data_IF_014100397926
#
_entry.id   IF_014100397926
#
_cell.length_a   1.000
_cell.length_b   1.000
_cell.length_c   1.000
_cell.angle_alpha   90.00
_cell.angle_beta   90.00
_cell.angle_gamma   90.00
#
_symmetry.space_group_name_H-M   'P 1'
#
loop_
_entity.id
_entity.type
_entity.pdbx_description
1 polymer ?
#
# COMPACT_ATOMS: atom_id res chain seq x y z
N UNK A 1 -18.91 10.21 -12.29
CA UNK A 1 -18.55 9.27 -12.11
C UNK A 1 -19.25 8.70 -11.44
N UNK A 2 -19.55 7.04 -11.80
CA UNK A 2 -20.19 6.08 -10.21
C UNK A 2 -19.31 6.05 -9.11
N UNK A 3 -19.99 5.89 -8.36
CA UNK A 3 -18.99 5.74 -6.94
C UNK A 3 -18.73 3.83 -6.96
N UNK A 4 -17.24 4.52 -6.74
CA UNK A 4 -16.30 3.06 -6.73
C UNK A 4 -15.53 2.83 -8.08
N UNK A 5 -15.36 4.06 -9.23
CA UNK A 5 -14.76 3.76 -9.95
C UNK A 5 -13.48 3.94 -10.08
N UNK A 6 -12.58 5.03 -9.08
CA UNK A 6 -10.97 5.03 -8.29
C UNK A 6 -10.91 3.76 -8.22
N UNK A 7 -11.60 2.74 -7.19
CA UNK A 7 -11.42 1.75 -6.75
C UNK A 7 -11.51 0.53 -7.58
N UNK A 8 -11.80 0.13 -8.95
CA UNK A 8 -11.89 -0.78 -9.87
C UNK A 8 -10.19 -0.34 -10.56
N UNK A 9 -10.20 1.24 -10.70
CA UNK A 9 -8.88 1.44 -11.50
C UNK A 9 -7.97 0.84 -10.91
N UNK A 10 -7.89 1.03 -9.42
CA UNK A 10 -6.75 0.69 -8.64
C UNK A 10 -6.51 -1.07 -8.41
N UNK A 11 -7.88 -1.83 -8.37
CA UNK A 11 -7.85 -3.01 -8.65
C UNK A 11 -6.93 -4.01 -10.29
N UNK A 12 -8.02 -2.92 -11.10
CA UNK A 12 -6.81 -3.53 -12.43
C UNK A 12 -5.83 -2.72 -12.71
N UNK A 13 -4.66 -1.92 -12.18
CA UNK A 13 -3.58 -1.55 -12.16
C UNK A 13 -2.75 -2.02 -11.21
N UNK A 14 -3.12 -2.76 -10.46
CA UNK A 14 -1.98 -4.00 -9.41
C UNK A 14 -2.15 -5.51 -10.10
N UNK A 15 -3.33 -5.63 -10.40
CA UNK A 15 -3.44 -6.98 -11.58
C UNK A 15 -2.57 -6.90 -12.57
N UNK A 16 -2.87 -5.93 -13.55
CA UNK A 16 -2.02 -5.51 -14.29
C UNK A 16 -0.40 -5.26 -14.38
N UNK A 17 -0.33 -4.69 -13.38
CA UNK A 17 0.98 -4.75 -12.64
C UNK A 17 1.89 -5.96 -12.21
N UNK A 18 1.28 -6.46 -11.40
CA UNK A 18 1.92 -7.93 -10.93
C UNK A 18 1.55 -8.86 -12.35
N UNK A 19 1.20 -9.26 -12.98
CA UNK A 19 0.74 -9.98 -14.47
C UNK A 19 2.57 -9.36 -15.18
N UNK A 20 2.52 -8.05 -15.43
CA UNK A 20 3.47 -7.42 -16.18
C UNK A 20 4.80 -8.10 -15.82
N UNK A 21 5.00 -7.87 -13.96
CA UNK A 21 5.78 -8.51 -12.88
C UNK A 21 6.19 -9.58 -13.36
N UNK A 22 5.44 -10.51 -13.12
CA UNK A 22 5.67 -11.89 -13.40
C UNK A 22 6.54 -11.92 -15.14
N UNK A 23 5.69 -11.43 -15.82
CA UNK A 23 6.00 -11.99 -17.02
C UNK A 23 7.69 -11.14 -17.48
N UNK A 24 8.04 -10.38 -16.89
CA UNK A 24 8.78 -9.61 -16.99
C UNK A 24 9.94 -9.99 -16.11
N UNK A 25 9.70 -10.34 -15.07
CA UNK A 25 10.52 -10.29 -13.72
C UNK A 25 11.97 -11.33 -14.28
N UNK A 26 11.68 -13.01 -15.17
CA UNK A 26 12.68 -13.61 -15.42
C UNK A 26 13.34 -12.95 -16.27
N UNK A 27 13.40 -12.43 -17.13
CA UNK A 27 14.11 -11.64 -17.87
C UNK A 27 14.91 -10.62 -17.64
N UNK A 28 14.56 -9.57 -16.34
CA UNK A 28 14.85 -8.46 -15.77
C UNK A 28 16.38 -9.06 -14.59
N UNK A 29 17.38 -8.04 -14.96
CA UNK A 29 18.55 -8.35 -13.96
C UNK A 29 18.53 -7.82 -12.71
N UNK A 30 19.18 -8.95 -11.86
CA UNK A 30 19.33 -8.04 -10.77
C UNK A 30 19.36 -6.76 -10.21
N UNK A 31 20.46 -6.25 -10.65
CA UNK A 31 20.50 -5.16 -10.77
C UNK A 31 19.54 -3.63 -10.87
N UNK A 32 19.16 -4.00 -12.19
CA UNK A 32 17.63 -3.46 -12.32
C UNK A 32 16.40 -3.87 -11.49
N UNK A 33 16.27 -4.70 -10.82
CA UNK A 33 15.27 -5.11 -10.15
C UNK A 33 15.79 -4.37 -9.00
N UNK A 34 16.93 -4.33 -8.07
CA UNK A 34 17.29 -3.74 -6.66
C UNK A 34 16.91 -1.96 -7.30
N UNK A 35 17.14 -1.38 -7.94
CA UNK A 35 17.07 -0.51 -8.81
C UNK A 35 15.80 0.09 -8.71
N UNK A 36 14.50 -0.46 -9.28
CA UNK A 36 13.34 -0.17 -8.96
C UNK A 36 12.76 -0.05 -7.94
N UNK A 37 12.98 -0.99 -7.10
CA UNK A 37 12.54 -1.89 -5.66
C UNK A 37 13.08 -0.33 -4.65
N UNK A 38 14.37 0.27 -5.34
CA UNK A 38 14.90 1.30 -4.46
C UNK A 38 13.98 2.45 -4.54
N UNK A 39 14.18 2.55 -6.48
CA UNK A 39 13.33 4.22 -6.49
C UNK A 39 11.93 4.19 -5.94
N UNK A 40 11.31 3.06 -5.71
CA UNK A 40 9.89 2.84 -5.44
C UNK A 40 10.14 2.97 -3.79
N UNK A 41 11.01 2.49 -2.97
CA UNK A 41 11.04 2.96 -2.10
C UNK A 41 10.70 4.07 -1.40
N UNK A 42 11.66 4.95 -2.16
CA UNK A 42 11.82 6.42 -2.01
C UNK A 42 11.19 7.17 -2.81
N UNK A 43 10.01 6.71 -3.60
CA UNK A 43 8.82 7.49 -3.92
C UNK A 43 7.78 6.82 -2.50
N UNK A 44 7.46 5.93 -2.35
CA UNK A 44 7.03 5.63 -1.08
C UNK A 44 7.06 6.31 -0.02
N UNK A 45 8.25 6.95 0.53
CA UNK A 45 9.14 7.69 1.52
C UNK A 45 8.33 9.56 1.35
N UNK A 46 8.47 9.75 0.04
CA UNK A 46 8.15 10.91 -0.55
C UNK A 46 6.38 10.96 -0.40
N UNK A 47 5.90 10.43 -0.54
CA UNK A 47 4.71 10.29 -1.02
C UNK A 47 4.12 10.32 0.97
N UNK A 48 4.98 9.63 1.84
CA UNK A 48 4.36 10.10 3.12
C UNK A 48 4.30 11.26 3.85
N UNK A 49 5.80 11.05 3.03
CA UNK A 49 6.41 12.92 3.80
C UNK A 49 4.55 14.00 3.26
N UNK A 50 4.33 13.71 2.04
CA UNK A 50 3.90 14.56 1.56
C UNK A 50 1.97 14.32 2.12
N UNK A 51 1.61 13.37 2.62
CA UNK A 51 0.70 12.53 3.32
C UNK A 51 0.66 13.37 4.59
N UNK A 52 1.76 13.75 5.20
CA UNK A 52 1.95 14.47 6.62
C UNK A 52 1.84 16.62 6.72
N UNK A 53 1.56 16.58 5.15
CA UNK A 53 1.20 18.11 4.91
C UNK A 53 0.15 18.45 5.35
N UNK A 54 -0.84 18.14 4.93
CA UNK A 54 -2.24 18.43 5.90
C UNK A 54 -2.40 18.57 7.51
N UNK A 55 -1.31 18.09 8.30
CA UNK A 55 -1.38 18.30 9.41
C UNK A 55 -0.34 19.97 9.92
N UNK A 56 0.39 20.26 9.06
CA UNK A 56 0.39 21.18 8.81
C UNK A 56 -0.19 22.92 8.36
N UNK A 57 -1.38 22.73 8.03
CA UNK A 57 -2.38 23.04 7.83
C UNK A 57 -2.92 24.25 8.99
N UNK A 58 -2.89 25.35 8.64
CA UNK A 58 -3.34 26.63 10.02
C UNK A 58 -4.73 25.99 10.19
N UNK A 59 -5.74 25.43 9.60
CA UNK A 59 -6.48 25.06 10.45
C UNK A 59 -6.54 23.86 11.45
N UNK A 60 -5.27 22.95 11.06
CA UNK A 60 -5.26 22.04 12.12
C UNK A 60 -4.11 22.60 13.06
N UNK A 61 -3.18 23.25 12.81
CA UNK A 61 -2.22 23.96 13.96
C UNK A 61 -2.91 24.71 14.94
N UNK A 62 -4.09 25.50 14.56
CA UNK A 62 -4.68 26.55 15.45
C UNK A 62 -5.44 25.77 16.35
N UNK A 63 -5.90 24.60 16.06
CA UNK A 63 -6.77 23.68 16.80
C UNK A 63 -6.01 22.91 18.09
N UNK A 64 -5.23 22.96 17.79
CA UNK A 64 -3.97 22.04 18.70
C UNK A 64 -2.97 23.23 19.59
N UNK A 65 -2.61 23.03 20.81
CA UNK A 65 -1.43 23.76 21.46
C UNK A 65 0.05 23.96 20.83
N UNK A 66 0.87 25.25 20.69
CA UNK A 66 1.96 24.57 20.09
C UNK A 66 2.85 23.54 20.12
N UNK A 67 3.36 23.00 19.11
CA UNK A 67 4.08 21.56 19.20
C UNK A 67 3.36 20.44 19.61
N UNK A 68 2.15 20.47 19.63
CA UNK A 68 1.77 18.98 20.08
C UNK A 68 1.51 18.24 18.39
N UNK A 69 1.54 18.96 16.70
CA UNK A 69 1.37 18.36 16.25
C UNK A 69 2.77 16.93 15.77
N UNK A 70 3.44 16.95 16.14
CA UNK A 70 4.41 15.59 16.30
C UNK A 70 4.00 14.87 17.26
N UNK A 71 3.66 15.02 18.39
CA UNK A 71 2.99 14.17 19.54
C UNK A 71 1.53 13.48 19.65
N UNK A 72 0.42 14.46 18.45
CA UNK A 72 -0.29 13.68 17.68
C UNK A 72 -0.40 12.54 17.14
N UNK A 73 1.02 12.28 16.08
CA UNK A 73 1.63 11.91 15.32
C UNK A 73 1.94 10.83 15.56
N UNK A 74 2.92 11.12 16.93
CA UNK A 74 3.63 9.71 17.54
C UNK A 74 2.53 9.18 18.78
N UNK A 75 1.57 9.98 19.23
CA UNK A 75 0.50 9.47 19.63
C UNK A 75 -0.20 8.16 18.83
N UNK A 76 -0.86 9.05 18.07
CA UNK A 76 -1.35 7.89 16.55
C UNK A 76 -0.43 6.72 16.52
N UNK A 77 0.44 6.80 15.95
CA UNK A 77 1.39 5.56 16.08
C UNK A 77 1.35 4.57 16.88
N UNK A 78 1.82 5.26 18.12
CA UNK A 78 1.92 4.35 19.22
C UNK A 78 0.58 3.75 19.37
N UNK A 79 -0.30 3.67 19.83
CA UNK A 79 -1.82 3.61 19.75
C UNK A 79 -2.38 2.64 18.85
N UNK A 80 -2.09 3.15 17.89
CA UNK A 80 -2.33 2.22 16.48
C UNK A 80 -1.41 0.85 15.99
N UNK A 81 0.23 1.36 16.66
CA UNK A 81 0.46 -0.25 17.16
C UNK A 81 0.49 -0.68 17.76
N UNK A 82 0.26 -0.27 18.59
CA UNK A 82 -0.66 -1.35 20.18
C UNK A 82 -1.49 -2.01 20.11
N UNK A 83 -2.78 -1.46 19.17
CA UNK A 83 -4.06 -1.71 18.96
C UNK A 83 -3.73 -3.06 17.80
N UNK A 84 -2.91 -2.56 16.57
CA UNK A 84 -2.53 -3.63 15.56
C UNK A 84 -1.87 -4.84 16.19
N UNK A 85 -1.06 -4.48 17.13
CA UNK A 85 -0.24 -6.04 17.49
C UNK A 85 -1.03 -6.64 18.96
N UNK A 86 -1.78 -5.60 19.53
CA UNK A 86 -3.15 -6.49 20.26
C UNK A 86 -4.20 -7.41 19.50
N UNK A 87 -4.70 -6.98 18.47
CA UNK A 87 -5.24 -7.56 17.30
C UNK A 87 -4.41 -8.75 16.94
N UNK A 88 -3.41 -8.76 16.66
CA UNK A 88 -2.21 -9.88 16.11
C UNK A 88 -2.70 -9.77 14.51
N UNK A 89 -2.62 -8.83 13.69
CA UNK A 89 -3.12 -8.49 12.73
C UNK A 89 -2.53 -8.75 12.10
N UNK A 90 -1.23 -8.68 11.52
CA UNK A 90 0.04 -9.41 11.10
C UNK A 90 -0.28 -11.14 10.70
N UNK A 91 -0.38 -11.70 12.14
CA UNK A 91 -0.72 -13.44 11.86
C UNK A 91 -2.11 -13.55 11.51
N UNK A 92 -2.89 -12.72 11.69
CA UNK A 92 -4.32 -12.99 10.50
C UNK A 92 -4.05 -12.76 9.62
N UNK A 93 -3.20 -12.05 8.71
CA UNK A 93 -2.77 -12.12 7.30
C UNK A 93 -2.13 -12.73 6.69
N UNK A 94 -1.01 -13.05 7.53
CA UNK A 94 -0.25 -14.68 7.79
C UNK A 94 -1.09 -15.89 7.32
N UNK A 95 -2.02 -15.74 8.10
CA UNK A 95 -3.14 -16.92 7.97
C UNK A 95 -4.38 -17.15 6.72
N UNK A 96 -3.90 -15.85 6.71
CA UNK A 96 -5.30 -15.62 5.11
C UNK A 96 -4.28 -16.08 3.92
N UNK A 97 -3.34 -15.35 3.81
CA UNK A 97 -1.86 -15.82 2.63
C UNK A 97 -1.63 -17.22 2.74
N UNK A 98 -1.50 -17.92 3.80
CA UNK A 98 -1.62 -19.62 3.69
C UNK A 98 -2.61 -19.75 3.38
N UNK A 99 -3.86 -19.82 3.84
CA UNK A 99 -5.12 -20.57 3.27
C UNK A 99 -5.16 -20.25 1.70
N UNK A 100 -4.69 -19.23 0.87
CA UNK A 100 -5.05 -18.43 -0.25
C UNK A 100 -3.66 -19.09 -0.91
N UNK A 101 -2.36 -19.46 -0.27
CA UNK A 101 -1.59 -20.23 -1.24
C UNK A 101 -2.18 -22.02 -1.09
N UNK A 102 -2.61 -22.71 -0.03
CA UNK A 102 -3.09 -23.72 -0.18
C UNK A 102 -3.76 -24.05 -1.04
N UNK A 103 -5.16 -22.89 -1.05
CA UNK A 103 -6.52 -22.76 -2.28
C UNK A 103 -5.94 -23.16 -3.90
N UNK A 104 -5.12 -21.86 -3.82
CA UNK A 104 -4.88 -21.80 -5.17
C UNK A 104 -3.32 -22.90 -6.02
N UNK A 105 -2.96 -24.18 -4.80
CA UNK A 105 -2.41 -25.16 -5.23
C UNK A 105 -0.93 -23.86 -5.36
N UNK A 106 -0.83 -22.84 -4.82
CA UNK A 106 0.52 -22.38 -5.14
C UNK A 106 2.10 -23.21 -4.70
N UNK A 107 3.16 -23.00 -4.84
CA UNK A 107 4.15 -23.26 -4.45
C UNK A 107 4.68 -23.77 -3.36
N UNK A 108 5.05 -24.29 -2.50
CA UNK A 108 5.08 -24.50 -1.18
C UNK A 108 6.24 -22.98 -0.63
N UNK A 109 6.68 -22.28 -1.39
CA UNK A 109 7.43 -20.89 -1.69
C UNK A 109 6.86 -20.29 -0.34
N UNK A 110 7.76 -20.38 0.62
CA UNK A 110 7.24 -19.56 2.04
C UNK A 110 7.21 -17.47 0.69
N UNK A 111 8.03 -17.11 -0.07
CA UNK A 111 7.69 -15.93 -0.70
C UNK A 111 6.13 -15.64 -1.37
N UNK A 112 5.04 -16.81 -1.25
CA UNK A 112 3.70 -16.16 -1.93
C UNK A 112 3.33 -15.36 -1.07
N UNK A 113 3.20 -15.81 0.47
CA UNK A 113 2.73 -15.63 1.65
C UNK A 113 3.53 -14.49 1.95
N UNK A 114 4.47 -14.50 2.23
CA UNK A 114 5.51 -13.10 2.21
C UNK A 114 4.87 -11.64 1.08
N UNK A 115 5.02 -12.47 -0.35
CA UNK A 115 4.62 -11.28 -1.17
C UNK A 115 2.75 -11.09 -0.72
N UNK A 116 1.94 -11.73 -0.27
CA UNK A 116 0.69 -11.07 0.06
C UNK A 116 0.59 -10.44 1.11
N UNK A 117 1.34 -11.11 2.03
CA UNK A 117 1.18 -10.12 3.73
C UNK A 117 1.99 -8.82 2.96
N UNK A 118 3.07 -8.49 2.61
CA UNK A 118 3.36 -7.36 2.50
C UNK A 118 2.96 -6.29 1.12
N UNK A 119 2.29 -6.72 0.11
CA UNK A 119 1.33 -6.55 -0.46
C UNK A 119 -0.08 -5.72 -0.37
N UNK A 120 -0.65 -6.78 0.37
CA UNK A 120 -1.50 -6.47 1.18
C UNK A 120 -1.77 -5.21 2.60
N UNK A 121 -0.50 -5.22 3.07
CA UNK A 121 0.24 -4.16 4.33
C UNK A 121 0.02 -3.11 3.08
N UNK A 122 0.76 -2.79 2.45
CA UNK A 122 1.20 -1.71 1.29
C UNK A 122 -0.08 -1.36 0.50
N UNK A 123 -0.94 -1.81 0.06
CA UNK A 123 -1.82 -1.34 -0.91
C UNK A 123 -3.15 -1.31 -0.50
N UNK A 124 -3.14 -1.84 0.76
CA UNK A 124 -4.65 -1.53 1.84
C UNK A 124 -4.49 -1.21 2.54
N UNK A 125 -3.19 -0.55 3.46
CA UNK A 125 -3.19 0.29 4.32
C UNK A 125 -2.85 1.59 4.31
N UNK A 126 -2.71 2.54 3.78
CA UNK A 126 -2.52 3.68 3.48
C UNK A 126 -3.44 5.30 3.25
N UNK A 127 -2.53 5.77 3.43
CA UNK A 127 -3.24 7.59 3.89
C UNK A 127 -4.43 7.48 2.39
N UNK A 128 -3.52 7.60 1.32
CA UNK A 128 -4.12 7.21 -0.10
C UNK A 128 -5.54 6.79 -0.69
N UNK A 129 -5.20 5.37 0.05
CA UNK A 129 -6.28 4.12 -0.29
C UNK A 129 -7.59 4.32 0.70
N UNK A 130 -7.21 4.97 1.97
CA UNK A 130 -8.40 5.38 3.03
C UNK A 130 -9.24 6.82 2.17
N UNK A 131 -8.58 7.96 2.57
CA UNK A 131 -8.91 9.25 1.53
C UNK A 131 -9.35 8.87 0.59
N UNK A 132 -8.82 8.30 -0.32
CA UNK A 132 -9.45 7.90 -1.56
C UNK A 132 -9.92 7.53 -1.54
N UNK A 133 -10.66 6.32 -1.01
CA UNK A 133 -11.95 5.37 -1.24
C UNK A 133 -13.27 6.29 -0.62
N UNK A 134 -12.77 6.74 0.67
CA UNK A 134 -13.66 7.94 1.08
C UNK A 134 -13.61 8.82 -0.30
N UNK A 135 -13.53 9.66 -0.77
CA UNK A 135 -14.01 10.73 -1.60
C UNK A 135 -14.39 10.02 -2.99
N UNK A 136 -14.05 8.96 -3.74
CA UNK A 136 -14.73 8.24 -4.69
C UNK A 136 -15.84 7.80 -4.24
N UNK A 137 -16.25 6.98 -2.88
CA UNK A 137 -17.53 6.89 -2.45
C UNK A 137 -18.42 7.95 -2.24
N UNK A 138 -18.09 9.07 -1.65
CA UNK A 138 -18.60 10.39 -1.91
C UNK A 138 -18.99 11.26 -3.09
N UNK A 139 -18.46 10.67 -3.96
CA UNK A 139 -18.60 11.32 -4.78
C UNK A 139 -17.42 12.77 -5.33
N UNK A 140 -16.86 13.19 -4.19
CA UNK A 140 -15.94 14.23 -4.15
C UNK A 140 -14.66 14.31 -5.58
N UNK A 141 -14.33 13.11 -5.71
CA UNK A 141 -13.22 12.74 -7.01
C UNK A 141 -12.51 11.42 -6.66
N UNK A 142 -11.27 11.00 -7.85
CA UNK A 142 -11.11 10.07 -7.67
C UNK A 142 -9.40 10.16 -7.59
N UNK A 143 -9.14 11.41 -7.83
CA UNK A 143 -7.67 11.85 -8.36
C UNK A 143 -6.76 11.41 -7.49
N UNK A 144 -7.03 11.34 -6.08
CA UNK A 144 -6.24 10.11 -4.78
C UNK A 144 -6.06 8.96 -5.14
N UNK A 145 -7.10 8.10 -5.80
CA UNK A 145 -7.18 7.06 -6.52
C UNK A 145 -6.25 6.67 -7.72
N UNK A 146 -6.87 7.58 -8.62
CA UNK A 146 -5.50 7.93 -9.52
C UNK A 146 -4.24 7.67 -9.12
N UNK A 147 -3.51 9.13 -8.85
CA UNK A 147 -2.24 8.66 -8.38
C UNK A 147 -1.87 7.41 -7.41
N UNK A 148 -2.54 6.94 -6.61
CA UNK A 148 -2.25 5.30 -5.86
C UNK A 148 -2.12 4.17 -6.57
N UNK A 149 -3.20 4.43 -8.00
CA UNK A 149 -3.27 3.69 -8.70
C UNK A 149 -1.99 3.13 -9.72
N UNK A 150 -1.38 4.38 -10.13
CA UNK A 150 -0.20 4.66 -10.29
C UNK A 150 0.87 4.41 -10.13
N UNK A 151 1.06 4.73 -8.57
CA UNK A 151 2.44 4.39 -7.87
C UNK A 151 1.69 2.65 -7.66
N UNK A 152 0.76 2.55 -7.39
CA UNK A 152 0.75 0.53 -6.77
C UNK A 152 0.58 0.09 -7.84
N UNK A 153 0.73 -0.08 -9.11
CA UNK A 153 0.97 -0.62 -10.48
C UNK A 153 2.14 -0.36 -10.63
N UNK A 154 3.24 0.49 -10.51
CA UNK A 154 4.96 -0.23 -10.43
C UNK A 154 4.97 -0.88 -9.08
N UNK A 155 4.86 -0.38 -7.94
CA UNK A 155 4.50 -1.42 -6.63
C UNK A 155 4.52 -3.02 -6.91
N UNK A 156 3.26 -3.06 -7.35
CA UNK A 156 3.26 -4.35 -7.88
C UNK A 156 3.83 -5.35 -8.83
N UNK A 157 4.26 -4.31 -10.06
CA UNK A 157 5.26 -4.67 -10.86
C UNK A 157 6.74 -5.58 -10.58
N UNK A 158 7.17 -4.27 -9.69
CA UNK A 158 8.12 -4.62 -8.97
C UNK A 158 8.47 -6.11 -7.21
N UNK A 159 6.95 -6.01 -6.66
CA UNK A 159 7.21 -6.91 -6.32
C UNK A 159 6.70 -8.26 -6.86
N UNK A 160 5.81 -8.41 -7.67
CA UNK A 160 5.44 -9.38 -8.73
C UNK A 160 6.86 -10.29 -9.38
N UNK A 161 8.00 -9.45 -9.36
CA UNK A 161 9.41 -9.48 -10.31
C UNK A 161 10.35 -10.52 -8.78
N UNK A 162 9.77 -10.08 -7.65
CA UNK A 162 10.86 -10.62 -6.87
C UNK A 162 10.16 -11.94 -5.93
N UNK A 163 9.02 -11.60 -5.57
CA UNK A 163 7.31 -12.21 -4.41
C UNK A 163 6.95 -13.41 -5.91
N UNK A 164 7.04 -12.80 -6.93
CA UNK A 164 5.69 -14.06 -7.80
C UNK A 164 4.35 -13.68 -7.64
N UNK A 165 3.49 -14.55 -7.65
CA UNK A 165 1.90 -13.65 -7.24
C UNK A 165 1.46 -14.19 -6.15
N UNK A 166 2.10 -13.88 -4.86
CA UNK A 166 1.94 -13.43 -3.85
C UNK A 166 1.56 -12.57 -3.02
#
# INVERSE_FOLDING_TARGET
MFPGVGTIINIVTIVSGASLGVLVGNRMKKPTRTLLTDVLGLVTLLGAASALIPLWSDRYINSLPKGWTLLVVLGSLLIGGLIGSALKLENRLDSLGETLRIKFKASNDSTFVEGFVTASLLFAIGPLAILGSISDGIGTGIDQLILKSTLDFFAAMAFATSLGWG
#
